data_IF_605678064651
#
_entry.id   IF_605678064651
#
_cell.length_a   1.000
_cell.length_b   1.000
_cell.length_c   1.000
_cell.angle_alpha   90.00
_cell.angle_beta   90.00
_cell.angle_gamma   90.00
#
_symmetry.space_group_name_H-M   'P 1'
#
loop_
_entity.id
_entity.type
_entity.pdbx_description
1 polymer ?
#
# COMPACT_ATOMS: atom_id res chain seq x y z
N UNK A 1 9.46 -1.97 6.89
CA UNK A 1 9.88 -3.43 7.47
C UNK A 1 11.56 -3.30 6.70
N UNK A 2 12.33 -3.65 7.97
CA UNK A 2 14.03 -3.93 7.55
C UNK A 2 14.05 -5.23 6.48
N UNK A 3 15.18 -5.32 6.37
CA UNK A 3 15.96 -6.08 5.71
C UNK A 3 16.42 -7.64 6.45
N UNK A 4 16.36 -7.80 7.33
CA UNK A 4 16.39 -9.16 8.11
C UNK A 4 14.94 -9.58 7.87
N UNK A 5 13.93 -9.03 8.15
CA UNK A 5 12.37 -9.19 8.22
C UNK A 5 11.87 -9.61 7.21
N UNK A 6 12.49 -8.72 6.21
CA UNK A 6 12.38 -9.03 4.32
C UNK A 6 12.65 -10.89 3.89
N UNK A 7 13.96 -10.84 4.25
CA UNK A 7 14.28 -12.11 4.24
C UNK A 7 13.41 -13.37 5.30
N UNK A 8 13.33 -13.04 6.47
CA UNK A 8 12.50 -13.97 7.49
C UNK A 8 11.02 -14.16 6.79
N UNK A 9 10.77 -13.28 6.72
CA UNK A 9 9.53 -13.48 5.51
C UNK A 9 9.48 -14.25 4.37
N UNK A 10 10.36 -13.79 3.67
CA UNK A 10 10.36 -14.35 2.06
C UNK A 10 10.70 -16.07 2.44
N UNK A 11 11.78 -16.35 3.34
CA UNK A 11 11.78 -17.93 4.01
C UNK A 11 10.55 -18.59 4.32
N UNK A 12 9.53 -18.05 5.02
CA UNK A 12 8.55 -18.89 5.64
C UNK A 12 7.32 -18.52 4.11
N UNK A 13 7.40 -17.77 3.51
CA UNK A 13 6.61 -17.85 2.00
C UNK A 13 6.98 -18.52 1.02
N UNK A 14 8.45 -18.83 1.31
CA UNK A 14 8.65 -20.02 0.34
C UNK A 14 8.73 -21.67 1.12
N UNK A 15 8.69 -21.61 2.82
CA UNK A 15 8.75 -22.89 2.68
C UNK A 15 7.62 -23.79 3.07
N UNK A 16 6.21 -22.88 2.24
CA UNK A 16 5.03 -23.46 2.38
C UNK A 16 4.70 -23.38 0.74
N UNK A 17 5.71 -23.19 -0.21
CA UNK A 17 5.27 -23.69 -1.79
C UNK A 17 5.15 -24.83 -1.87
N UNK A 18 3.87 -25.65 -2.53
CA UNK A 18 4.20 -26.88 -3.24
C UNK A 18 4.22 -26.72 -4.67
N UNK A 19 4.36 -27.98 -4.88
CA UNK A 19 4.25 -28.45 -6.59
C UNK A 19 3.21 -29.51 -6.77
N UNK A 20 2.36 -29.46 -7.94
CA UNK A 20 1.41 -30.27 -8.30
C UNK A 20 1.84 -30.99 -10.10
N UNK A 21 1.26 -31.73 -10.67
CA UNK A 21 2.16 -31.86 -12.30
C UNK A 21 0.72 -31.53 -12.73
N UNK A 22 0.82 -31.23 -13.91
CA UNK A 22 0.29 -30.43 -14.90
C UNK A 22 -0.75 -32.25 -15.60
N UNK A 23 -1.84 -32.07 -15.98
CA UNK A 23 -2.48 -33.24 -16.80
C UNK A 23 -1.46 -34.02 -17.63
N UNK A 24 -0.90 -33.32 -18.56
CA UNK A 24 0.13 -33.91 -19.50
C UNK A 24 1.69 -33.96 -18.87
N UNK A 25 1.80 -34.19 -17.73
CA UNK A 25 2.68 -34.35 -16.81
C UNK A 25 4.26 -34.03 -17.01
N UNK A 26 3.83 -32.78 -17.96
CA UNK A 26 5.11 -31.63 -18.23
C UNK A 26 5.91 -30.48 -17.76
N UNK A 27 4.46 -30.09 -17.41
CA UNK A 27 4.47 -29.27 -16.25
C UNK A 27 4.83 -28.72 -14.84
N UNK A 28 5.54 -28.75 -14.00
CA UNK A 28 5.12 -28.05 -12.49
C UNK A 28 4.83 -26.89 -12.31
N UNK A 29 3.29 -26.93 -11.80
CA UNK A 29 2.30 -26.00 -10.97
C UNK A 29 2.78 -25.67 -9.73
N UNK A 30 3.19 -24.51 -9.66
CA UNK A 30 2.99 -24.15 -8.05
C UNK A 30 1.72 -23.80 -7.69
N UNK A 31 1.92 -24.03 -6.41
CA UNK A 31 0.45 -24.09 -5.13
C UNK A 31 0.89 -24.07 -3.98
N UNK A 32 -0.24 -23.29 -3.38
CA UNK A 32 0.13 -23.13 -1.74
C UNK A 32 -1.39 -23.60 -0.85
N UNK A 33 -1.75 -23.87 -0.02
CA UNK A 33 -2.68 -24.29 1.00
C UNK A 33 -2.71 -23.07 1.70
N UNK A 34 -4.60 -22.79 1.47
CA UNK A 34 -5.07 -21.67 2.60
C UNK A 34 -4.71 -22.08 3.84
N UNK A 35 -4.65 -23.35 4.45
CA UNK A 35 -4.36 -23.37 6.31
C UNK A 35 -3.10 -22.89 6.55
N UNK A 36 -2.19 -23.25 5.30
CA UNK A 36 -0.64 -22.71 5.58
C UNK A 36 -0.66 -20.89 5.89
N UNK A 37 -1.14 -20.77 4.37
CA UNK A 37 -1.23 -19.02 4.08
C UNK A 37 -2.05 -18.89 5.66
N UNK A 38 -2.97 -18.88 6.09
CA UNK A 38 -3.68 -18.27 6.78
C UNK A 38 -2.44 -17.88 8.51
N UNK A 39 -1.92 -19.37 8.37
CA UNK A 39 -0.84 -18.79 9.67
C UNK A 39 -0.16 -17.70 9.14
N UNK A 40 0.77 -17.93 8.26
CA UNK A 40 1.88 -16.89 7.72
C UNK A 40 0.86 -15.72 7.60
N UNK A 41 -0.07 -15.33 7.55
CA UNK A 41 -0.48 -14.08 7.09
C UNK A 41 -1.45 -13.59 8.73
N UNK A 42 -0.90 -13.87 9.58
CA UNK A 42 -1.30 -14.07 10.60
C UNK A 42 -2.44 -13.96 11.23
N UNK A 43 -3.73 -14.62 10.33
CA UNK A 43 -4.88 -14.76 11.16
C UNK A 43 -5.02 -16.28 11.99
N UNK A 44 -5.54 -15.85 13.48
CA UNK A 44 -5.26 -16.72 14.22
C UNK A 44 -6.86 -17.80 14.22
N UNK A 45 -7.82 -16.90 13.65
CA UNK A 45 -9.60 -17.74 13.31
C UNK A 45 -9.51 -18.10 11.80
N UNK A 46 -10.01 -18.74 11.52
CA UNK A 46 -10.14 -19.50 10.07
C UNK A 46 -11.47 -18.92 9.31
N UNK A 47 -12.45 -18.52 9.88
CA UNK A 47 -13.67 -18.14 10.22
C UNK A 47 -13.09 -16.49 9.30
N UNK A 48 -12.30 -15.89 9.86
CA UNK A 48 -11.99 -14.59 9.62
C UNK A 48 -11.10 -14.23 8.39
N UNK A 49 -10.24 -15.16 7.73
CA UNK A 49 -9.49 -15.56 6.80
C UNK A 49 -10.21 -16.11 5.65
N UNK A 50 -11.50 -17.09 5.76
CA UNK A 50 -12.44 -17.18 4.67
C UNK A 50 -13.13 -15.93 4.61
N UNK A 51 -13.31 -15.26 5.28
CA UNK A 51 -13.71 -14.22 4.79
C UNK A 51 -12.89 -13.34 3.78
N UNK A 52 -11.52 -13.21 3.91
CA UNK A 52 -10.59 -12.47 2.82
C UNK A 52 -10.86 -13.75 1.98
N UNK A 53 -10.49 -14.98 1.77
CA UNK A 53 -10.47 -16.02 0.59
C UNK A 53 -11.88 -15.71 -0.63
N UNK A 54 -12.79 -15.60 0.05
CA UNK A 54 -14.49 -15.72 -0.56
C UNK A 54 -14.80 -13.79 -0.95
N UNK A 55 -13.57 -12.91 -0.35
CA UNK A 55 -13.64 -11.48 -0.96
C UNK A 55 -12.47 -11.85 -1.98
N UNK A 56 -11.37 -12.60 -2.28
CA UNK A 56 -10.48 -12.39 -3.31
C UNK A 56 -11.07 -13.44 -4.61
N UNK A 57 -12.06 -14.47 -4.12
CA UNK A 57 -12.83 -15.21 -4.87
C UNK A 57 -14.00 -14.11 -5.35
N UNK A 58 -14.61 -13.00 -4.86
CA UNK A 58 -15.33 -11.79 -5.57
C UNK A 58 -14.56 -11.52 -6.64
N UNK A 59 -13.22 -10.92 -6.32
CA UNK A 59 -12.64 -10.25 -6.79
C UNK A 59 -12.42 -10.60 -8.11
N UNK A 60 -11.94 -11.95 -8.52
CA UNK A 60 -11.57 -12.69 -9.69
C UNK A 60 -12.51 -12.39 -10.36
N UNK A 61 -14.13 -13.33 -9.83
CA UNK A 61 -15.40 -13.18 -10.74
C UNK A 61 -15.46 -11.82 -11.24
N UNK A 62 -15.28 -10.08 -10.83
CA UNK A 62 -15.55 -9.35 -11.14
C UNK A 62 -14.03 -9.08 -12.19
N UNK A 63 -13.29 -9.54 -12.37
CA UNK A 63 -12.45 -9.34 -13.51
C UNK A 63 -12.28 -10.15 -14.41
N UNK A 64 -13.48 -11.39 -14.44
CA UNK A 64 -14.30 -12.12 -15.17
C UNK A 64 -13.31 -13.16 -15.58
N UNK A 65 -12.07 -13.37 -14.68
CA UNK A 65 -11.57 -14.66 -14.22
C UNK A 65 -11.76 -15.85 -14.15
N UNK A 66 -11.94 -17.15 -14.40
CA UNK A 66 -12.65 -18.38 -13.81
C UNK A 66 -12.15 -19.08 -12.18
N UNK A 67 -12.95 -19.17 -11.56
CA UNK A 67 -12.35 -19.18 -10.17
C UNK A 67 -11.42 -20.03 -10.25
N UNK A 68 -12.13 -21.65 -10.58
CA UNK A 68 -11.69 -22.84 -10.41
C UNK A 68 -10.59 -23.10 -11.48
N UNK A 69 -10.06 -21.91 -12.02
CA UNK A 69 -8.71 -22.09 -12.52
C UNK A 69 -7.54 -21.91 -11.52
N UNK A 70 -7.82 -20.80 -10.31
CA UNK A 70 -7.08 -20.90 -9.44
C UNK A 70 -7.01 -20.58 -7.89
N UNK A 71 -8.52 -21.03 -7.53
CA UNK A 71 -9.28 -21.39 -6.40
C UNK A 71 -9.87 -22.81 -6.36
N UNK A 72 -9.46 -23.80 -5.73
CA UNK A 72 -10.20 -25.11 -5.20
C UNK A 72 -10.16 -25.54 -4.10
N UNK A 73 -11.41 -25.51 -3.86
CA UNK A 73 -11.63 -26.46 -2.32
C UNK A 73 -10.95 -28.05 -2.10
N UNK A 74 -10.28 -27.97 -0.87
CA UNK A 74 -9.85 -29.42 -0.56
C UNK A 74 -10.03 -30.01 0.47
N UNK A 75 -10.10 -30.90 1.43
CA UNK A 75 -9.84 -31.47 2.14
C UNK A 75 -8.89 -31.78 2.90
N UNK A 76 -8.01 -31.61 4.29
CA UNK A 76 -6.94 -31.59 5.12
C UNK A 76 -7.02 -32.58 5.25
N UNK A 77 -6.82 -33.80 5.92
CA UNK A 77 -6.95 -34.50 7.12
C UNK A 77 -5.57 -34.24 8.12
N UNK A 78 -6.26 -33.50 9.54
CA UNK A 78 -5.28 -33.67 10.46
C UNK A 78 -5.42 -34.49 12.00
N UNK A 79 -5.10 -34.64 12.17
CA UNK A 79 -4.54 -35.49 13.93
C UNK A 79 -4.99 -34.69 14.86
N UNK A 80 -5.72 -35.29 15.48
CA UNK A 80 -6.72 -34.80 17.06
C UNK A 80 -5.51 -35.29 17.88
N UNK A 81 -5.36 -34.11 19.06
CA UNK A 81 -4.86 -35.13 20.47
C UNK A 81 -5.20 -36.43 20.54
N UNK A 82 -6.23 -36.83 20.67
CA UNK A 82 -6.82 -38.44 20.99
C UNK A 82 -6.33 -39.28 19.57
N UNK A 83 -5.43 -39.01 18.87
CA UNK A 83 -5.24 -39.79 17.69
C UNK A 83 -6.02 -40.15 16.64
N UNK A 84 -7.10 -39.63 16.53
CA UNK A 84 -8.11 -39.91 15.86
C UNK A 84 -7.87 -38.51 14.75
N UNK A 85 -8.54 -38.96 13.63
CA UNK A 85 -7.88 -37.97 12.28
C UNK A 85 -9.98 -37.19 12.10
N UNK A 86 -9.33 -35.77 11.47
CA UNK A 86 -10.76 -34.85 11.30
C UNK A 86 -10.46 -34.42 9.65
N UNK A 87 -11.58 -34.65 8.72
CA UNK A 87 -11.25 -33.78 7.63
C UNK A 87 -11.62 -32.37 8.01
N UNK A 88 -10.92 -31.22 7.80
CA UNK A 88 -11.15 -30.00 7.39
C UNK A 88 -11.22 -29.32 6.57
N UNK A 89 -11.81 -28.20 5.50
CA UNK A 89 -11.78 -27.60 4.66
C UNK A 89 -10.45 -27.03 4.96
N UNK A 90 -9.75 -26.73 3.32
CA UNK A 90 -8.80 -25.96 3.03
C UNK A 90 -9.00 -25.54 1.40
N UNK A 91 -8.02 -24.87 0.67
CA UNK A 91 -7.96 -24.78 -0.49
C UNK A 91 -6.90 -24.69 -0.90
N UNK A 92 -6.62 -25.11 -2.12
CA UNK A 92 -5.43 -24.75 -3.01
C UNK A 92 -5.72 -24.06 -4.15
N UNK A 93 -4.45 -22.94 -3.53
CA UNK A 93 -4.55 -21.65 -4.35
C UNK A 93 -3.27 -21.48 -5.64
N UNK A 94 -3.60 -21.14 -6.54
CA UNK A 94 -2.83 -20.41 -7.47
C UNK A 94 -1.63 -19.15 -6.83
N UNK A 95 -0.76 -18.98 -7.29
CA UNK A 95 0.20 -17.43 -7.07
C UNK A 95 -1.12 -16.21 -7.23
N UNK A 96 -1.72 -16.53 -8.49
CA UNK A 96 -2.43 -15.06 -8.38
C UNK A 96 -3.95 -15.20 -7.47
N UNK A 97 -4.71 -16.19 -7.20
CA UNK A 97 -5.13 -16.27 -5.74
C UNK A 97 -4.51 -16.20 -4.21
N UNK A 98 -3.43 -16.29 -3.75
CA UNK A 98 -2.89 -15.85 -3.31
C UNK A 98 -2.52 -14.46 -2.79
N UNK A 99 -2.21 -13.71 -4.28
CA UNK A 99 -1.75 -12.48 -4.53
C UNK A 99 -3.60 -11.70 -4.22
N UNK A 100 -4.53 -12.34 -4.82
CA UNK A 100 -5.64 -11.58 -4.42
C UNK A 100 -5.85 -11.94 -2.86
N UNK A 101 -5.90 -12.81 -2.38
CA UNK A 101 -6.21 -12.82 -1.04
C UNK A 101 -5.51 -11.64 -0.19
N UNK A 102 -3.94 -11.64 -0.51
CA UNK A 102 -3.01 -10.97 0.23
C UNK A 102 -3.97 -9.11 -0.29
N UNK A 103 -4.45 -9.32 -1.55
CA UNK A 103 -4.74 -7.37 -1.79
C UNK A 103 -6.22 -7.72 -1.23
N UNK A 104 -6.97 -8.44 -0.68
CA UNK A 104 -8.40 -8.63 0.55
C UNK A 104 -8.18 -8.59 1.48
N UNK A 105 -7.00 -8.67 2.03
CA UNK A 105 -7.05 -9.03 3.48
C UNK A 105 -6.75 -7.73 4.02
N UNK A 106 -6.44 -7.67 5.71
CA UNK A 106 -6.19 -6.68 6.69
C UNK A 106 -5.09 -5.74 6.42
N UNK A 107 -5.37 -4.43 5.98
CA UNK A 107 -3.85 -3.96 5.31
C UNK A 107 -2.96 -3.35 6.63
N UNK A 108 -3.61 -3.57 7.69
CA UNK A 108 -2.77 -3.17 9.11
C UNK A 108 -1.68 -4.51 9.38
N UNK A 109 -1.99 -5.33 8.72
CA UNK A 109 -0.77 -6.47 8.99
C UNK A 109 0.37 -6.14 7.73
N UNK A 110 1.38 -6.54 8.90
CA UNK A 110 2.59 -6.69 8.05
C UNK A 110 2.73 -7.64 7.05
N UNK A 111 2.67 -8.74 7.55
CA UNK A 111 2.54 -10.16 7.08
C UNK A 111 1.65 -9.92 5.54
N UNK A 112 0.58 -9.38 5.88
CA UNK A 112 -0.79 -8.89 4.51
C UNK A 112 0.21 -8.13 3.48
N UNK A 113 0.83 -7.29 3.54
CA UNK A 113 1.95 -6.55 3.25
C UNK A 113 2.69 -6.94 2.45
N UNK A 114 3.42 -7.79 3.30
CA UNK A 114 4.32 -8.41 2.70
C UNK A 114 3.96 -9.29 1.49
N UNK A 115 3.06 -10.20 1.67
CA UNK A 115 2.66 -11.42 0.77
C UNK A 115 1.89 -10.53 -0.74
N UNK A 116 1.32 -9.14 -0.40
CA UNK A 116 1.33 -8.63 -1.99
C UNK A 116 2.26 -8.12 -2.44
N UNK A 117 3.30 -7.88 -2.14
CA UNK A 117 4.76 -7.77 -2.59
C UNK A 117 5.31 -9.31 -3.26
N UNK A 118 5.02 -10.26 -2.55
CA UNK A 118 5.88 -11.51 -2.96
C UNK A 118 5.17 -12.33 -3.85
N UNK A 119 3.75 -12.08 -3.22
CA UNK A 119 2.87 -12.88 -4.49
C UNK A 119 3.19 -12.18 -6.12
N UNK A 120 3.35 -10.88 -6.22
CA UNK A 120 3.60 -9.95 -7.14
C UNK A 120 4.57 -9.83 -8.15
N UNK A 121 5.90 -10.47 -7.39
CA UNK A 121 6.96 -10.63 -8.01
C UNK A 121 7.30 -11.67 -8.64
N UNK A 122 7.83 -11.17 -9.82
CA UNK A 122 7.78 -12.52 -10.77
C UNK A 122 8.95 -14.05 -9.79
N UNK A 123 10.35 -12.88 -9.65
CA UNK A 123 11.32 -13.63 -9.05
C UNK A 123 11.20 -13.42 -7.39
N UNK A 124 11.31 -14.13 -6.61
CA UNK A 124 11.33 -14.17 -5.12
C UNK A 124 12.60 -13.76 -5.07
N UNK A 125 13.00 -12.67 -4.99
CA UNK A 125 14.48 -11.83 -4.70
C UNK A 125 14.49 -10.41 -3.62
N UNK A 126 14.72 -10.84 -2.77
CA UNK A 126 14.13 -9.98 -2.05
C UNK A 126 14.60 -8.70 -1.89
N UNK A 127 15.41 -8.11 -2.99
CA UNK A 127 15.52 -6.80 -3.72
C UNK A 127 14.27 -5.93 -4.23
N UNK A 128 13.82 -7.10 -4.88
CA UNK A 128 12.90 -7.21 -6.18
C UNK A 128 11.39 -6.79 -4.95
N UNK A 129 11.23 -7.54 -3.66
CA UNK A 129 10.24 -7.27 -2.67
C UNK A 129 10.36 -6.37 -2.03
N UNK A 130 11.11 -5.56 -1.40
CA UNK A 130 12.36 -4.56 -1.12
C UNK A 130 11.90 -3.22 -1.57
N UNK A 131 12.27 -3.42 -2.83
CA UNK A 131 11.52 -2.21 -3.35
C UNK A 131 10.02 -2.20 -4.10
N UNK A 132 9.29 -3.24 -4.20
CA UNK A 132 8.05 -3.32 -4.13
C UNK A 132 7.24 -2.40 -2.79
N UNK A 133 7.60 -3.23 -1.61
CA UNK A 133 7.38 -2.81 0.14
C UNK A 133 7.54 -1.44 -0.13
N UNK A 134 8.64 -0.79 -0.70
CA UNK A 134 8.69 0.99 -0.72
C UNK A 134 8.30 1.55 -1.96
N UNK A 135 7.70 1.21 -2.65
CA UNK A 135 6.55 2.06 -3.48
C UNK A 135 5.65 1.39 -3.31
N UNK A 136 4.51 0.51 -2.37
CA UNK A 136 3.09 0.07 -1.84
C UNK A 136 3.20 1.66 -0.63
N UNK A 137 4.27 1.23 0.05
CA UNK A 137 3.98 2.61 1.11
C UNK A 137 4.07 3.97 1.08
N UNK A 138 4.90 4.29 -0.10
CA UNK A 138 4.53 5.58 -0.79
C UNK A 138 3.24 5.63 -1.29
N UNK A 139 2.88 4.78 -1.86
CA UNK A 139 1.00 5.42 -2.46
C UNK A 139 0.46 5.56 -0.99
N UNK A 140 0.74 4.62 -0.39
CA UNK A 140 -0.21 4.38 0.94
C UNK A 140 -0.20 6.09 1.49
N UNK A 141 1.35 6.47 1.85
CA UNK A 141 1.33 7.94 2.63
C UNK A 141 0.99 8.60 1.31
N UNK A 142 0.63 8.67 0.35
CA UNK A 142 0.42 9.95 -0.76
C UNK A 142 -1.18 9.59 -0.69
N UNK A 143 -1.73 8.65 -0.32
CA UNK A 143 -3.56 8.97 -0.20
C UNK A 143 -3.61 9.01 0.93
N UNK A 144 -2.71 9.21 2.22
CA UNK A 144 -3.28 9.46 3.71
C UNK A 144 -2.95 10.93 3.41
N UNK A 145 -2.39 11.77 2.25
CA UNK A 145 -2.26 13.32 2.06
C UNK A 145 -3.33 13.36 1.76
N UNK A 146 -3.53 13.03 0.29
CA UNK A 146 -4.69 13.11 -0.41
C UNK A 146 -5.96 13.53 0.61
N UNK A 147 -6.17 12.28 1.78
CA UNK A 147 -6.98 12.47 2.69
C UNK A 147 -7.03 13.36 3.58
N UNK A 148 -5.78 14.08 4.00
CA UNK A 148 -5.77 14.85 5.37
C UNK A 148 -5.65 16.52 4.13
N UNK A 149 -5.26 16.42 2.99
CA UNK A 149 -5.42 17.57 2.22
C UNK A 149 -7.02 17.95 1.64
N UNK A 150 -7.79 16.65 1.71
CA UNK A 150 -9.49 16.47 1.04
C UNK A 150 -9.94 17.01 2.69
N UNK A 151 -9.65 16.50 3.46
CA UNK A 151 -10.51 17.04 4.81
C UNK A 151 -10.27 18.54 5.76
N UNK A 152 -8.98 19.32 5.24
CA UNK A 152 -8.53 20.22 5.06
C UNK A 152 -9.51 21.46 4.61
N UNK A 153 -9.04 20.98 2.72
CA UNK A 153 -10.23 21.67 1.98
C UNK A 153 -11.64 22.19 2.63
N UNK A 154 -12.82 20.55 3.39
CA UNK A 154 -14.11 21.05 3.53
C UNK A 154 -13.80 21.48 4.66
N UNK A 155 -12.60 21.70 5.56
CA UNK A 155 -13.27 22.35 7.01
C UNK A 155 -12.86 23.98 6.90
N UNK A 156 -11.93 23.91 5.95
CA UNK A 156 -11.62 25.52 5.69
C UNK A 156 -12.77 26.25 4.79
N UNK A 157 -13.34 25.51 3.93
CA UNK A 157 -14.41 25.78 3.42
C UNK A 157 -15.69 26.53 4.14
N UNK A 158 -15.87 25.28 4.95
CA UNK A 158 -17.38 25.88 5.71
C UNK A 158 -17.00 26.99 6.65
N UNK A 159 -15.40 27.19 7.20
CA UNK A 159 -15.34 28.09 7.61
C UNK A 159 -14.47 29.69 6.49
N UNK A 160 -14.81 29.61 5.51
CA UNK A 160 -15.30 31.34 4.64
C UNK A 160 -14.40 31.20 4.41
N UNK A 161 -13.15 30.05 3.52
CA UNK A 161 -12.05 29.98 2.95
C UNK A 161 -12.76 29.71 1.37
N UNK A 162 -12.32 30.22 -0.01
CA UNK A 162 -12.44 29.60 -1.26
C UNK A 162 -11.31 28.75 -1.35
N UNK A 163 -11.44 28.02 -3.38
CA UNK A 163 -10.75 27.34 -3.64
C UNK A 163 -9.29 27.79 -3.67
N UNK A 164 -9.62 29.47 -4.32
CA UNK A 164 -8.42 29.93 -4.30
C UNK A 164 -7.60 30.41 -3.34
N UNK A 165 -8.60 30.48 -1.88
CA UNK A 165 -7.92 30.60 -0.78
C UNK A 165 -7.21 29.44 -0.20
N UNK A 166 -7.69 28.06 -0.30
CA UNK A 166 -7.07 27.11 -0.09
C UNK A 166 -5.53 26.93 -0.90
N UNK A 167 -6.04 27.32 -2.46
CA UNK A 167 -4.49 27.07 -2.64
C UNK A 167 -3.24 27.96 -2.40
N UNK A 168 -3.99 29.04 -1.89
CA UNK A 168 -2.34 30.22 -1.49
C UNK A 168 -1.98 29.34 -0.17
N UNK A 169 -3.09 29.48 0.98
CA UNK A 169 -2.67 28.63 2.11
C UNK A 169 -1.54 26.93 1.72
N UNK A 170 -2.08 25.96 0.81
CA UNK A 170 -1.16 25.32 0.47
C UNK A 170 0.28 25.80 0.21
N UNK A 171 0.01 26.61 -0.88
CA UNK A 171 1.67 27.59 -1.52
C UNK A 171 2.12 28.28 -0.28
N UNK A 172 1.72 28.48 1.17
CA UNK A 172 2.49 28.88 2.00
C UNK A 172 3.25 28.05 2.86
N UNK A 173 2.20 26.88 3.24
CA UNK A 173 2.70 25.90 3.65
C UNK A 173 3.79 25.08 3.15
N UNK A 174 4.06 25.25 1.44
CA UNK A 174 4.60 24.64 0.99
C UNK A 174 6.15 25.54 0.99
N UNK A 175 5.74 26.82 1.28
CA UNK A 175 7.24 27.80 1.60
C UNK A 175 7.83 27.25 2.42
N UNK A 176 7.12 27.79 3.78
CA UNK A 176 7.32 27.11 5.19
C UNK A 176 8.15 25.92 5.22
N UNK A 177 7.49 25.32 4.56
CA UNK A 177 8.34 23.51 4.52
C UNK A 177 9.71 23.17 3.83
N UNK A 178 9.68 24.35 2.51
CA UNK A 178 10.65 23.86 1.34
C UNK A 178 11.85 25.38 1.85
N UNK A 179 12.23 25.87 3.17
CA UNK A 179 12.95 26.77 3.65
C UNK A 179 12.69 27.99 2.70
N UNK A 180 11.41 28.12 2.46
CA UNK A 180 11.54 29.58 1.78
C UNK A 180 11.30 29.47 0.09
N UNK A 181 11.45 28.17 -0.29
CA UNK A 181 10.32 27.63 -1.53
C UNK A 181 9.29 27.69 -1.42
N UNK A 182 8.64 28.32 -2.83
CA UNK A 182 6.75 28.48 -3.12
C UNK A 182 6.97 26.59 -3.55
N UNK A 183 5.23 26.36 -3.73
CA UNK A 183 5.03 25.15 -4.60
C UNK A 183 5.33 25.33 -6.40
N UNK A 184 5.67 26.33 -6.78
CA UNK A 184 6.01 26.77 -8.01
C UNK A 184 7.54 26.24 -8.10
N UNK A 185 8.65 27.24 -7.43
CA UNK A 185 9.95 27.26 -7.34
C UNK A 185 10.38 25.66 -7.07
N UNK A 186 9.45 24.45 -6.71
CA UNK A 186 10.03 23.11 -5.84
C UNK A 186 9.56 22.46 -7.27
N UNK A 187 8.16 23.16 -8.25
CA UNK A 187 7.74 21.92 -9.00
C UNK A 187 9.15 22.22 -10.08
N UNK A 188 9.83 23.71 -10.27
CA UNK A 188 10.95 23.77 -11.44
C UNK A 188 12.28 23.00 -11.20
N UNK A 189 12.20 22.89 -9.95
CA UNK A 189 13.36 22.58 -8.85
C UNK A 189 13.06 20.96 -9.77
N UNK A 190 12.13 20.48 -9.31
CA UNK A 190 12.16 18.82 -9.72
C UNK A 190 11.19 18.51 -10.92
N UNK A 191 11.66 19.49 -11.92
CA UNK A 191 11.38 18.96 -13.57
C UNK A 191 10.07 18.67 -13.43
N UNK A 192 9.06 19.33 -12.21
CA UNK A 192 7.51 18.97 -12.23
C UNK A 192 6.66 20.24 -13.58
N UNK A 193 6.05 19.27 -14.22
CA UNK A 193 4.70 20.47 -15.25
C UNK A 193 4.12 20.86 -13.82
N UNK A 194 3.35 22.29 -14.37
CA UNK A 194 2.90 23.15 -14.15
C UNK A 194 1.40 22.48 -13.57
N UNK A 195 0.53 21.67 -14.35
CA UNK A 195 -0.96 21.55 -14.34
C UNK A 195 -0.24 19.66 -13.42
N UNK A 196 0.40 19.09 -13.03
CA UNK A 196 0.68 18.38 -11.94
C UNK A 196 0.91 18.78 -10.59
N UNK A 197 0.32 17.78 -9.58
CA UNK A 197 0.38 17.81 -8.36
C UNK A 197 2.19 17.94 -7.96
N UNK A 198 2.64 18.38 -7.24
CA UNK A 198 4.13 18.35 -6.85
C UNK A 198 4.51 16.94 -5.86
N UNK A 199 3.59 16.82 -5.44
CA UNK A 199 3.31 15.58 -3.96
C UNK A 199 3.63 13.91 -5.08
N UNK A 200 3.01 13.69 -6.40
CA UNK A 200 3.32 13.19 -7.03
C UNK A 200 4.84 12.45 -7.21
N UNK A 201 6.01 13.67 -7.06
CA UNK A 201 7.46 13.72 -7.53
C UNK A 201 8.11 13.83 -6.45
N UNK A 202 7.32 14.00 -5.22
CA UNK A 202 8.24 13.95 -3.60
C UNK A 202 8.71 12.62 -3.09
N UNK A 203 9.73 12.44 -2.32
CA UNK A 203 9.74 11.19 -1.72
C UNK A 203 8.88 11.13 -0.71
N UNK A 204 8.72 9.72 0.00
CA UNK A 204 7.81 9.82 0.84
C UNK A 204 7.97 10.24 2.17
N UNK A 205 9.15 10.42 2.70
CA UNK A 205 9.84 11.66 3.78
C UNK A 205 8.83 12.63 3.87
N UNK A 206 8.79 13.58 2.50
CA UNK A 206 8.71 14.60 2.79
C UNK A 206 6.68 14.61 2.44
N UNK A 207 6.56 13.53 1.75
CA UNK A 207 4.90 13.01 1.80
C UNK A 207 4.66 13.24 3.66
N UNK A 208 4.97 12.47 3.99
CA UNK A 208 4.56 12.06 5.29
C UNK A 208 5.03 13.57 6.46
N UNK A 209 5.91 14.49 5.56
CA UNK A 209 5.87 15.60 6.43
C UNK A 209 5.30 16.56 6.51
N UNK A 210 4.67 16.97 5.10
CA UNK A 210 3.02 17.49 4.78
C UNK A 210 2.26 17.05 4.98
N UNK A 211 1.65 15.79 5.09
CA UNK A 211 0.90 14.64 5.99
C UNK A 211 0.49 15.50 7.33
N UNK A 212 1.73 15.02 8.24
CA UNK A 212 1.89 15.44 9.61
C UNK A 212 1.28 17.10 10.00
N UNK A 213 2.16 18.51 9.17
CA UNK A 213 2.15 19.33 9.25
C UNK A 213 0.35 19.98 8.76
N UNK A 214 -0.38 19.02 7.59
CA UNK A 214 -1.80 19.48 7.36
C UNK A 214 -2.82 18.59 8.28
N UNK A 215 -2.11 17.57 9.20
CA UNK A 215 -3.71 16.52 9.55
C UNK A 215 -3.15 17.55 11.53
N UNK A 216 -1.91 18.63 11.40
CA UNK A 216 -2.28 19.18 12.65
C UNK A 216 -2.78 21.08 12.44
N UNK A 217 -2.66 21.35 11.35
CA UNK A 217 -4.19 22.45 10.78
C UNK A 217 -5.29 21.63 10.98
N UNK A 218 -5.51 20.63 10.63
CA UNK A 218 -6.65 20.21 10.61
C UNK A 218 -7.38 20.08 12.01
N UNK A 219 -6.47 19.37 13.09
CA UNK A 219 -6.59 19.49 14.06
C UNK A 219 -6.99 20.81 14.81
N UNK A 220 -5.93 21.36 14.38
CA UNK A 220 -5.84 23.16 15.08
C UNK A 220 -7.14 24.24 14.76
N UNK A 221 -7.84 24.03 13.48
CA UNK A 221 -8.50 24.55 12.83
C UNK A 221 -10.15 24.45 13.58
N UNK A 222 -10.29 23.29 14.03
CA UNK A 222 -11.17 22.39 14.61
C UNK A 222 -11.19 22.71 16.02
N UNK A 223 -10.25 22.26 16.66
CA UNK A 223 -9.95 22.72 18.09
C UNK A 223 -10.20 24.46 18.37
N UNK A 224 -9.40 24.71 18.05
CA UNK A 224 -9.73 26.39 18.15
C UNK A 224 -10.80 27.11 16.93
N UNK A 225 -11.97 26.38 16.61
CA UNK A 225 -12.40 27.33 15.64
C UNK A 225 -11.50 28.67 14.87
N UNK A 226 -10.82 28.11 14.54
CA UNK A 226 -10.42 29.63 13.21
C UNK A 226 -11.57 29.71 12.18
N UNK A 227 -11.25 30.99 11.78
CA UNK A 227 -12.29 31.42 10.52
C UNK A 227 -11.40 32.22 9.43
N UNK A 228 -11.79 31.87 8.35
CA UNK A 228 -11.04 33.00 7.54
C UNK A 228 -9.49 32.36 7.16
N UNK A 229 -9.42 32.85 5.82
CA UNK A 229 -7.70 33.05 5.17
C UNK A 229 -6.56 33.02 5.97
N UNK A 230 -6.55 34.03 6.51
CA UNK A 230 -5.71 34.59 7.29
C UNK A 230 -5.26 33.97 8.60
N UNK A 231 -6.24 33.70 9.34
CA UNK A 231 -6.07 32.80 10.49
C UNK A 231 -5.27 31.37 10.14
N UNK A 232 -6.04 30.66 8.92
CA UNK A 232 -5.92 29.16 8.64
C UNK A 232 -4.32 28.93 8.16
N UNK A 233 -4.16 30.44 7.70
CA UNK A 233 -2.95 30.47 6.79
C UNK A 233 -1.97 30.44 7.84
N UNK A 234 -1.79 31.13 8.64
CA UNK A 234 -1.20 31.42 9.95
C UNK A 234 -0.50 30.60 10.70
N UNK A 235 -1.66 29.59 10.90
CA UNK A 235 -1.83 28.34 11.66
C UNK A 235 -1.23 27.32 10.49
N UNK A 236 -1.74 27.38 9.40
CA UNK A 236 -0.67 26.02 8.52
C UNK A 236 0.82 26.91 8.34
N UNK A 237 1.31 27.74 8.20
CA UNK A 237 2.63 28.06 8.32
C UNK A 237 3.24 28.27 9.38
N UNK A 238 2.85 27.80 10.63
CA UNK A 238 3.61 27.77 11.87
C UNK A 238 3.76 26.13 12.10
N UNK A 239 2.84 25.29 11.73
CA UNK A 239 2.66 23.89 11.67
C UNK A 239 3.98 23.47 10.68
N UNK A 240 3.91 24.03 9.39
CA UNK A 240 4.93 23.21 8.06
C UNK A 240 6.14 24.03 8.80
N UNK A 241 6.42 24.94 9.85
CA UNK A 241 7.81 25.90 10.32
C UNK A 241 8.30 24.68 11.13
N UNK A 242 7.44 24.19 12.20
CA UNK A 242 7.87 23.14 13.00
C UNK A 242 8.42 22.12 12.68
N UNK A 243 7.33 21.30 11.69
CA UNK A 243 8.00 19.79 10.63
C UNK A 243 9.24 20.19 10.59
N UNK A 244 9.31 21.22 9.59
CA UNK A 244 10.68 22.10 8.88
C UNK A 244 11.72 22.06 9.89
N UNK A 245 11.81 22.23 11.53
CA UNK A 245 12.91 22.83 12.28
C UNK A 245 12.73 21.12 12.77
N UNK A 246 12.13 20.14 12.92
CA UNK A 246 12.38 19.20 13.37
C UNK A 246 12.69 17.60 12.50
N UNK A 247 12.92 18.09 11.27
CA UNK A 247 13.26 17.45 10.33
C UNK A 247 14.95 18.34 10.01
N UNK A 248 15.36 19.73 10.10
CA UNK A 248 16.88 20.54 10.27
C UNK A 248 17.59 19.92 11.16
N UNK A 249 16.61 20.27 12.46
CA UNK A 249 17.44 19.18 13.64
C UNK A 249 18.28 17.82 13.25
N UNK A 250 17.44 17.14 12.69
CA UNK A 250 18.22 16.05 12.20
C UNK A 250 19.17 16.01 10.80
N UNK A 251 19.39 17.19 10.38
CA UNK A 251 20.29 17.62 8.83
C UNK A 251 19.38 17.11 7.61
N UNK A 252 17.94 16.82 7.98
CA UNK A 252 17.11 16.85 6.82
C UNK A 252 16.64 17.89 6.56
N UNK A 253 16.71 18.16 4.99
CA UNK A 253 15.94 19.69 4.25
C UNK A 253 15.37 19.24 3.09
N UNK A 254 13.98 18.71 3.16
CA UNK A 254 13.11 18.92 2.49
C UNK A 254 13.20 19.22 0.94
N UNK A 255 13.68 20.58 0.71
CA UNK A 255 14.06 21.07 -0.20
C UNK A 255 15.49 20.57 -1.24
N UNK A 256 16.26 19.53 -0.33
CA UNK A 256 17.08 19.08 -1.00
C UNK A 256 17.37 17.86 -1.71
N UNK A 257 15.92 17.06 -1.41
CA UNK A 257 16.06 15.57 -1.30
C UNK A 257 15.53 15.53 -2.82
N UNK A 258 16.14 14.33 -3.22
CA UNK A 258 16.40 13.92 -4.58
C UNK A 258 14.86 13.88 -5.23
N UNK A 259 14.55 13.84 -6.60
CA UNK A 259 13.10 13.55 -6.81
C UNK A 259 12.99 12.30 -6.89
N UNK A 260 11.64 12.05 -6.42
CA UNK A 260 10.93 10.48 -6.49
C UNK A 260 10.51 10.34 -8.09
N UNK A 261 10.35 9.12 -8.44
CA UNK A 261 9.36 8.97 -9.50
C UNK A 261 8.24 9.10 -9.44
N UNK A 262 7.21 9.41 -11.04
CA UNK A 262 6.27 10.02 -10.23
C UNK A 262 4.99 8.97 -10.27
N UNK A 263 4.28 9.03 -8.75
CA UNK A 263 3.36 8.09 -8.14
C UNK A 263 2.26 8.06 -9.56
N UNK A 264 1.59 8.72 -10.56
CA UNK A 264 0.83 8.05 -11.36
C UNK A 264 2.23 6.80 -12.23
N UNK A 265 3.22 6.86 -12.44
CA UNK A 265 3.76 5.83 -13.50
C UNK A 265 3.80 4.91 -11.90
N UNK A 266 4.19 4.74 -10.76
CA UNK A 266 4.09 3.55 -10.03
C UNK A 266 2.79 3.42 -10.03
N UNK A 267 1.33 3.41 -9.42
CA UNK A 267 0.16 3.47 -9.60
C UNK A 267 -0.17 1.95 -11.20
N UNK A 268 0.14 2.85 -12.46
CA UNK A 268 0.28 2.16 -13.43
C UNK A 268 1.50 0.35 -13.00
N UNK A 269 2.11 0.75 -13.30
CA UNK A 269 3.63 -0.42 -12.84
C UNK A 269 2.72 -1.22 -12.34
N UNK A 270 1.97 -1.10 -10.75
CA UNK A 270 1.22 -1.96 -9.98
C UNK A 270 0.15 -2.86 -10.50
N UNK A 271 -0.64 -2.22 -11.36
CA UNK A 271 -1.76 -2.41 -12.43
C UNK A 271 -1.90 -3.19 -13.53
N UNK A 272 -0.38 -2.90 -14.10
CA UNK A 272 0.25 -4.15 -14.68
C UNK A 272 0.85 -5.17 -14.35
N UNK A 273 1.19 -5.20 -13.45
CA UNK A 273 1.70 -6.39 -12.75
C UNK A 273 0.69 -7.30 -11.98
N UNK A 274 -0.57 -6.37 -11.79
CA UNK A 274 -1.48 -7.66 -11.48
C UNK A 274 -2.19 -7.98 -12.93
N UNK A 275 -2.44 -7.53 -14.05
CA UNK A 275 -2.85 -7.88 -14.88
C UNK A 275 -2.02 -9.51 -15.18
N UNK A 276 -0.48 -8.99 -15.34
CA UNK A 276 0.76 -9.83 -16.22
C UNK A 276 0.78 -11.01 -14.36
N UNK A 277 0.44 -11.44 -13.44
CA UNK A 277 0.15 -12.52 -12.28
C UNK A 277 -1.27 -12.92 -12.84
N UNK A 278 -2.04 -12.66 -13.61
CA UNK A 278 -3.36 -13.12 -13.35
C UNK A 278 -2.72 -13.90 -14.90
N UNK A 279 -2.47 -13.41 -16.07
CA UNK A 279 -2.43 -13.84 -17.16
C UNK A 279 -0.89 -14.77 -17.02
N UNK A 280 -0.09 -14.83 -16.33
CA UNK A 280 0.90 -15.95 -16.19
C UNK A 280 1.64 -16.89 -15.08
N UNK A 281 -0.32 -16.50 -14.20
CA UNK A 281 -0.13 -18.15 -13.36
C UNK A 281 -1.40 -18.96 -14.18
N UNK A 282 -0.07 -20.28 -14.15
CA UNK A 282 -0.73 -21.50 -14.08
C UNK A 282 -1.62 -22.23 -13.48
N UNK A 283 -2.55 -22.31 -14.22
CA UNK A 283 -4.20 -22.62 -14.15
C UNK A 283 -4.52 -24.19 -13.20
N UNK A 284 -4.87 -24.46 -11.91
CA UNK A 284 -4.94 -25.73 -11.59
C UNK A 284 -5.45 -26.53 -13.33
N UNK A 285 -5.19 -27.95 -12.83
CA UNK A 285 -5.40 -28.87 -13.49
C UNK A 285 -7.11 -29.33 -13.84
N UNK A 286 -7.77 -29.58 -14.55
CA UNK A 286 -9.37 -29.75 -13.84
C UNK A 286 -9.21 -31.48 -13.80
N UNK A 287 -10.27 -31.33 -12.73
CA UNK A 287 -10.50 -32.76 -12.08
C UNK A 287 -11.32 -33.71 -13.03
#
# INVERSE_FOLDING_TARGET
>A
MDKNSVLQYKNLFDGITHYIESEDAKEKIEVWFARELQTILGYARWENFSVAIHRAVASCKSQQINVDDHFREVTKMVELGSGSKREIMDFMLTRYACYLIAQNGDPKKEEVAFAQSYFAVQTRKAELIEERLNLLSRLETRDKLRSAEKQLSQNIYERGVDDKGFSRIRSKGDTALFGGHTTDDMKLRLGVKTNRPLADFLPTLTIAAKNLATEMTNYNVESNDLHGESAITHEHIQNNQTVRQMLGQRGIKPEELPPAEDIKKLERKVARDEKAIAENSQKLPKN
#
